data_IF_735636266734
#
_entry.id   IF_735636266734
#
_cell.length_a   1.000
_cell.length_b   1.000
_cell.length_c   1.000
_cell.angle_alpha   90.00
_cell.angle_beta   90.00
_cell.angle_gamma   90.00
#
_symmetry.space_group_name_H-M   'P 1'
#
loop_
_entity.id
_entity.type
_entity.pdbx_description
1 polymer ?
#
# COMPACT_ATOMS: atom_id res chain seq x y z
N UNK A 1 9.57 -6.05 -19.39
CA UNK A 1 9.06 -7.60 -20.25
C UNK A 1 7.80 -7.48 -20.29
N UNK A 2 7.35 -7.82 -20.72
CA UNK A 2 5.67 -8.08 -21.09
C UNK A 2 5.05 -9.24 -21.51
N UNK A 3 3.39 -9.53 -21.16
CA UNK A 3 2.53 -10.09 -21.31
C UNK A 3 1.33 -10.10 -21.80
N UNK A 4 0.49 -10.51 -22.34
CA UNK A 4 -0.56 -10.87 -22.74
C UNK A 4 -1.41 -11.99 -22.63
N UNK A 5 -2.60 -11.51 -21.62
CA UNK A 5 -2.84 -12.48 -21.61
C UNK A 5 -4.84 -12.78 -22.03
N UNK A 6 -5.40 -14.44 -22.14
CA UNK A 6 -6.87 -14.11 -22.75
C UNK A 6 -7.44 -15.19 -22.09
N UNK A 7 -8.64 -15.29 -21.68
CA UNK A 7 -9.20 -16.02 -21.22
C UNK A 7 -8.66 -16.65 -19.77
N UNK A 8 -7.93 -16.40 -19.11
CA UNK A 8 -7.25 -16.92 -18.00
C UNK A 8 -5.42 -17.64 -18.51
N UNK A 9 -5.45 -17.15 -20.04
CA UNK A 9 -4.35 -18.20 -20.16
C UNK A 9 -3.32 -17.02 -21.10
N UNK A 10 -1.78 -17.13 -20.74
CA UNK A 10 -1.00 -16.45 -21.36
C UNK A 10 -0.60 -16.85 -22.76
N UNK A 11 -1.26 -15.77 -23.85
CA UNK A 11 -1.01 -16.04 -24.93
C UNK A 11 0.59 -15.69 -25.83
N UNK A 12 1.06 -14.76 -25.07
CA UNK A 12 2.58 -14.20 -26.09
C UNK A 12 3.18 -13.62 -24.65
N UNK A 13 4.34 -13.56 -24.50
CA UNK A 13 5.03 -13.24 -22.95
C UNK A 13 6.69 -12.41 -23.73
N UNK A 14 7.18 -11.76 -23.67
CA UNK A 14 8.72 -11.36 -23.59
C UNK A 14 9.31 -10.53 -22.79
N UNK A 15 10.83 -10.80 -22.67
CA UNK A 15 11.29 -9.90 -22.54
C UNK A 15 12.82 -9.05 -23.61
N UNK A 16 13.05 -8.03 -23.24
CA UNK A 16 13.94 -7.16 -23.78
C UNK A 16 14.47 -5.94 -23.18
N UNK A 17 15.88 -6.00 -23.87
CA UNK A 17 17.10 -4.63 -23.09
C UNK A 17 17.71 -5.57 -21.92
N UNK A 18 18.43 -5.03 -21.24
CA UNK A 18 19.03 -5.48 -20.31
C UNK A 18 19.21 -4.85 -18.94
N UNK A 19 19.49 -5.92 -17.99
CA UNK A 19 19.26 -5.36 -16.95
C UNK A 19 19.52 -4.00 -16.07
N UNK A 20 21.06 -3.86 -16.46
CA UNK A 20 21.34 -2.56 -16.11
C UNK A 20 21.78 -1.65 -17.37
N UNK A 21 21.70 -0.36 -17.23
CA UNK A 21 22.42 0.44 -18.28
C UNK A 21 23.82 0.58 -18.09
N UNK A 22 24.83 0.23 -19.22
CA UNK A 22 25.72 -0.08 -19.92
C UNK A 22 26.26 -1.60 -19.30
N UNK A 23 25.51 -2.53 -18.88
CA UNK A 23 25.61 -3.67 -18.65
C UNK A 23 25.33 -4.99 -19.67
N UNK A 24 25.46 -5.98 -20.74
CA UNK A 24 25.46 -5.98 -21.58
C UNK A 24 23.80 -7.45 -21.29
N UNK A 25 24.06 -8.18 -19.90
CA UNK A 25 23.08 -9.22 -19.41
C UNK A 25 21.73 -8.23 -19.39
N UNK A 26 21.24 -9.92 -20.83
CA UNK A 26 19.99 -9.60 -20.75
C UNK A 26 18.75 -9.65 -20.04
N UNK A 27 17.80 -8.82 -19.64
CA UNK A 27 16.66 -9.21 -19.24
C UNK A 27 15.34 -10.62 -19.48
N UNK A 28 15.51 -11.33 -18.58
CA UNK A 28 14.85 -12.74 -18.47
C UNK A 28 13.55 -12.71 -18.18
N UNK A 29 12.95 -13.42 -18.18
CA UNK A 29 11.21 -13.58 -17.93
C UNK A 29 11.19 -13.64 -16.53
N UNK A 30 12.31 -14.79 -15.57
CA UNK A 30 12.38 -14.61 -14.46
C UNK A 30 13.22 -13.67 -13.72
N UNK A 31 13.58 -12.92 -14.85
CA UNK A 31 13.93 -11.66 -13.44
C UNK A 31 12.31 -10.98 -12.60
N UNK A 32 12.95 -10.23 -11.45
CA UNK A 32 12.59 -9.79 -10.18
C UNK A 32 12.49 -8.53 -10.49
N UNK A 33 11.37 -7.60 -10.84
CA UNK A 33 11.04 -6.34 -10.68
C UNK A 33 10.24 -5.64 -9.50
N UNK A 34 11.17 -4.66 -8.94
CA UNK A 34 9.94 -3.68 -7.89
C UNK A 34 8.82 -3.10 -8.33
N UNK A 35 7.69 -3.98 -8.10
CA UNK A 35 6.19 -4.00 -8.21
C UNK A 35 5.74 -2.12 -8.58
N UNK A 36 6.33 -1.20 -7.39
CA UNK A 36 5.98 0.07 -7.33
C UNK A 36 4.54 -0.08 -7.15
N UNK A 37 3.78 0.74 -8.09
CA UNK A 37 2.51 1.10 -7.42
C UNK A 37 1.83 0.29 -8.22
N UNK A 38 2.13 -1.07 -9.03
CA UNK A 38 1.23 -2.32 -8.97
C UNK A 38 0.58 -2.82 -7.57
N UNK A 39 1.86 -2.59 -6.38
CA UNK A 39 0.77 -2.57 -4.70
C UNK A 39 -0.27 -2.55 -4.67
N UNK A 40 0.05 -1.30 -5.23
CA UNK A 40 -1.88 -0.31 -4.83
C UNK A 40 -3.34 -1.63 -5.03
N UNK A 41 -3.04 -2.29 -5.85
CA UNK A 41 -3.89 -3.02 -6.49
C UNK A 41 -4.06 -4.21 -5.65
N UNK A 42 -2.79 -4.99 -5.45
CA UNK A 42 -3.10 -5.77 -4.57
C UNK A 42 -3.54 -5.47 -2.53
N UNK A 43 -3.50 -3.95 -2.72
CA UNK A 43 -3.77 -3.26 -1.13
C UNK A 43 -5.44 -3.58 -1.05
N UNK A 44 -6.09 -2.84 -2.09
CA UNK A 44 -7.35 -2.73 -2.38
C UNK A 44 -8.30 -4.01 -2.77
N UNK A 45 -7.42 -4.98 -3.35
CA UNK A 45 -7.97 -6.26 -3.18
C UNK A 45 -7.69 -6.74 -1.71
N UNK A 46 -6.95 -6.95 -0.54
CA UNK A 46 -7.24 -7.23 0.40
C UNK A 46 -7.85 -6.54 1.25
N UNK A 47 -7.97 -5.18 0.97
CA UNK A 47 -9.04 -4.23 1.62
C UNK A 47 -10.83 -5.16 1.26
N UNK A 48 -10.77 -5.14 0.04
CA UNK A 48 -12.47 -6.01 -0.29
C UNK A 48 -12.32 -7.41 0.43
N UNK A 49 -11.49 -8.05 0.30
CA UNK A 49 -11.49 -9.21 0.75
C UNK A 49 -11.71 -8.89 2.69
N UNK A 50 -11.04 -8.13 3.31
CA UNK A 50 -11.43 -7.88 4.76
C UNK A 50 -12.98 -7.55 4.94
N UNK A 51 -13.10 -6.37 4.29
CA UNK A 51 -14.59 -5.89 4.38
C UNK A 51 -15.77 -7.32 3.67
N UNK A 52 -15.77 -8.20 2.81
CA UNK A 52 -16.40 -9.19 2.63
C UNK A 52 -16.54 -10.18 4.04
N UNK A 53 -14.95 -10.45 4.38
CA UNK A 53 -14.95 -11.12 6.10
C UNK A 53 -16.13 -10.41 6.88
N UNK A 54 -15.70 -9.29 6.72
CA UNK A 54 -16.68 -8.41 7.70
C UNK A 54 -15.93 -7.92 8.82
N UNK A 55 -14.53 -8.16 9.01
CA UNK A 55 -13.34 -7.47 9.49
C UNK A 55 -13.48 -6.00 9.62
N UNK A 56 -13.53 -5.32 8.36
CA UNK A 56 -13.45 -3.96 8.38
C UNK A 56 -14.54 -3.37 7.30
N UNK A 57 -15.21 -2.27 7.37
CA UNK A 57 -16.09 -1.32 6.53
C UNK A 57 -15.47 -0.36 5.85
N UNK A 58 -16.39 -0.31 4.33
CA UNK A 58 -15.43 0.67 3.62
C UNK A 58 -15.03 2.23 4.62
N UNK A 59 -16.45 2.28 4.79
CA UNK A 59 -16.97 3.42 5.84
C UNK A 59 -16.14 3.46 7.37
N UNK A 60 -15.47 2.36 7.47
CA UNK A 60 -14.68 2.35 8.85
C UNK A 60 -13.41 3.41 8.92
N UNK A 61 -13.42 4.78 9.59
CA UNK A 61 -12.63 5.58 10.00
C UNK A 61 -11.66 5.39 10.48
N UNK A 62 -10.31 6.23 10.08
CA UNK A 62 -8.84 6.08 10.94
C UNK A 62 -8.97 5.77 11.86
N UNK A 63 -10.09 6.81 12.73
CA UNK A 63 -9.78 7.62 14.36
C UNK A 63 -10.57 6.11 15.27
N UNK A 64 -11.26 5.31 14.14
CA UNK A 64 -11.71 4.24 14.78
C UNK A 64 -10.81 3.07 14.76
N UNK A 65 -10.19 2.78 14.22
CA UNK A 65 -8.98 1.84 14.03
C UNK A 65 -8.02 2.14 15.12
N UNK A 66 -7.40 3.42 14.96
CA UNK A 66 -6.38 3.78 16.43
C UNK A 66 -6.72 4.97 16.76
N UNK A 67 -8.05 4.86 17.76
CA UNK A 67 -8.34 5.83 18.54
C UNK A 67 -7.46 6.60 19.76
N UNK A 68 -6.67 5.91 19.95
CA UNK A 68 -5.44 6.58 20.96
C UNK A 68 -4.12 7.48 19.94
N UNK A 69 -3.88 7.37 18.88
CA UNK A 69 -3.02 7.97 17.81
C UNK A 69 -3.74 9.52 17.79
N UNK A 70 -2.67 10.30 18.23
CA UNK A 70 -2.78 11.92 17.96
C UNK A 70 -2.64 12.27 16.45
N UNK A 71 -3.95 12.31 15.99
CA UNK A 71 -4.38 12.65 14.59
C UNK A 71 -4.81 14.46 14.37
N UNK A 72 -4.64 14.61 13.13
CA UNK A 72 -5.76 15.97 13.31
C UNK A 72 -6.85 15.44 13.00
N UNK A 73 -8.16 16.33 13.83
CA UNK A 73 -9.44 16.26 13.26
C UNK A 73 -10.26 16.33 12.33
N UNK A 74 -9.73 16.19 11.44
CA UNK A 74 -9.71 16.42 9.92
C UNK A 74 -9.86 15.17 9.66
N UNK A 75 -8.68 14.18 9.69
CA UNK A 75 -8.06 12.85 9.44
C UNK A 75 -9.11 11.97 10.44
N UNK A 76 -9.65 12.28 11.38
CA UNK A 76 -10.14 11.02 12.56
C UNK A 76 -11.56 10.31 11.85
N UNK A 77 -12.29 11.13 10.74
CA UNK A 77 -13.13 11.21 9.68
C UNK A 77 -12.88 10.16 8.59
N UNK A 78 -11.94 10.41 8.25
CA UNK A 78 -11.46 10.23 6.79
C UNK A 78 -11.14 8.72 6.67
N UNK A 79 -11.98 7.78 6.24
CA UNK A 79 -12.56 6.47 5.69
C UNK A 79 -11.40 5.42 5.00
N UNK A 80 -11.55 4.56 5.19
CA UNK A 80 -10.80 3.14 4.34
C UNK A 80 -10.79 3.66 2.88
N UNK A 81 -12.21 3.64 2.55
CA UNK A 81 -12.22 3.69 0.95
C UNK A 81 -12.13 5.36 0.40
N UNK A 82 -12.32 6.47 1.02
CA UNK A 82 -11.45 7.64 1.05
C UNK A 82 -9.75 7.02 0.78
N UNK A 83 -9.01 6.64 1.52
CA UNK A 83 -7.48 6.40 1.54
C UNK A 83 -7.37 5.19 0.41
N UNK A 84 -7.83 4.56 0.05
CA UNK A 84 -7.84 3.34 -0.79
C UNK A 84 -8.48 4.15 -2.40
N UNK A 85 -8.97 5.26 -2.65
CA UNK A 85 -9.75 5.77 -3.52
C UNK A 85 -8.79 6.86 -3.70
N UNK A 86 -7.69 7.57 -3.13
CA UNK A 86 -6.97 8.60 -3.15
C UNK A 86 -7.51 9.98 -2.81
N UNK A 87 -8.41 9.78 -2.07
CA UNK A 87 -9.68 11.08 -1.68
C UNK A 87 -9.42 11.69 -0.16
N UNK A 88 -8.55 11.31 0.53
CA UNK A 88 -8.44 11.34 1.92
C UNK A 88 -7.88 12.46 2.37
N UNK A 89 -7.42 13.15 1.35
CA UNK A 89 -6.55 14.48 1.77
C UNK A 89 -5.48 14.40 2.07
N UNK A 90 -4.74 13.17 1.83
CA UNK A 90 -3.28 13.08 1.54
C UNK A 90 -2.56 13.40 0.93
N UNK A 91 -1.65 14.36 1.05
CA UNK A 91 -0.46 14.80 -0.47
C UNK A 91 -0.25 13.87 -1.17
N UNK A 92 0.23 14.30 -2.41
CA UNK A 92 0.89 13.62 -3.21
C UNK A 92 2.19 13.62 -3.03
N UNK A 93 3.25 13.99 -2.73
CA UNK A 93 4.46 14.31 -2.25
C UNK A 93 3.95 14.55 -0.62
N UNK A 94 4.69 13.20 -0.11
CA UNK A 94 4.92 13.76 1.54
C UNK A 94 5.47 14.05 2.19
N UNK A 95 5.69 15.61 2.64
CA UNK A 95 6.55 16.36 3.03
C UNK A 95 7.75 15.88 3.85
N UNK A 96 9.14 16.09 3.35
CA UNK A 96 10.24 15.94 4.08
C UNK A 96 10.39 15.51 5.76
N UNK A 97 9.69 16.66 6.21
CA UNK A 97 9.75 16.62 7.81
C UNK A 97 8.65 15.67 8.20
N UNK A 98 8.18 15.09 7.65
CA UNK A 98 7.08 13.71 7.42
C UNK A 98 8.25 12.62 8.00
N UNK A 99 9.28 12.58 6.42
CA UNK A 99 10.22 11.62 6.89
C UNK A 99 10.99 11.63 8.16
N UNK A 100 11.62 12.98 8.05
CA UNK A 100 12.35 13.18 9.37
C UNK A 100 11.40 12.48 10.53
N UNK A 101 10.58 13.15 10.63
CA UNK A 101 9.88 12.33 12.14
C UNK A 101 9.52 10.98 12.19
N UNK A 102 9.50 10.30 11.13
CA UNK A 102 8.95 8.96 11.14
C UNK A 102 10.34 8.66 11.23
N UNK A 103 11.52 8.77 11.03
CA UNK A 103 12.89 7.71 10.72
C UNK A 103 12.93 7.21 9.46
N UNK A 104 13.76 6.70 9.35
CA UNK A 104 14.74 5.79 8.15
C UNK A 104 15.47 4.01 8.68
N UNK A 105 15.36 4.11 10.31
CA UNK A 105 15.84 2.54 10.75
C UNK A 105 15.62 1.21 10.03
N UNK A 106 16.67 0.88 8.79
CA UNK A 106 16.15 -0.47 7.96
C UNK A 106 16.10 -1.55 9.20
N UNK A 107 16.43 -1.30 10.41
CA UNK A 107 16.35 -2.47 11.76
C UNK A 107 15.30 -2.75 12.33
N UNK A 108 14.10 -1.42 11.84
CA UNK A 108 12.82 -1.76 12.34
C UNK A 108 12.25 -2.61 11.98
N UNK A 109 11.17 -3.27 12.56
CA UNK A 109 10.22 -4.02 11.69
C UNK A 109 9.50 -3.06 10.93
N UNK A 110 8.95 -3.59 9.76
CA UNK A 110 8.29 -2.76 8.49
C UNK A 110 6.83 -2.00 9.40
N UNK A 111 6.34 -2.60 10.30
CA UNK A 111 5.09 -2.71 10.92
C UNK A 111 5.51 -1.39 11.85
N UNK A 112 6.26 -1.11 12.78
CA UNK A 112 6.32 -0.16 13.66
C UNK A 112 7.09 1.09 12.14
N UNK A 113 8.10 1.01 11.66
CA UNK A 113 8.13 1.79 10.73
C UNK A 113 6.81 2.65 10.09
N UNK A 114 6.27 1.70 9.60
CA UNK A 114 4.76 1.79 9.08
C UNK A 114 3.96 2.80 9.92
N UNK A 115 3.98 2.72 10.90
CA UNK A 115 3.37 3.35 12.52
C UNK A 115 3.52 4.25 12.75
N UNK A 116 5.06 4.71 12.75
CA UNK A 116 5.40 5.86 13.24
C UNK A 116 5.33 6.91 12.05
N UNK A 117 5.55 6.60 11.07
CA UNK A 117 5.46 6.76 9.42
C UNK A 117 3.62 7.47 9.43
N UNK A 118 2.84 6.82 9.82
CA UNK A 118 1.10 7.18 9.39
C UNK A 118 1.09 8.02 11.04
N UNK A 119 1.70 8.34 11.63
CA UNK A 119 1.21 8.73 13.57
C UNK A 119 2.02 10.26 12.84
N UNK A 120 3.23 10.23 12.43
CA UNK A 120 3.52 11.46 11.65
C UNK A 120 2.87 12.18 10.93
N UNK A 121 2.27 11.83 9.29
CA UNK A 121 1.53 12.13 8.64
C UNK A 121 0.10 12.86 9.36
N UNK A 122 -0.48 11.66 9.87
CA UNK A 122 -2.00 12.20 10.24
C UNK A 122 -1.96 12.97 11.39
N UNK A 123 -0.57 13.45 12.34
CA UNK A 123 -0.86 14.67 12.68
C UNK A 123 -0.49 16.17 12.35
N UNK A 124 -0.62 15.97 11.05
CA UNK A 124 -0.70 17.43 10.21
C UNK A 124 -1.88 16.82 9.46
N UNK A 125 -2.21 18.41 9.08
CA UNK A 125 -3.82 18.62 8.42
C UNK A 125 -3.70 18.47 6.95
N UNK A 126 -5.13 17.60 6.30
CA UNK A 126 -4.94 17.28 5.18
C UNK A 126 -4.78 18.54 4.53
N UNK A 127 -4.20 17.96 3.09
CA UNK A 127 -4.05 19.13 2.18
C UNK A 127 -5.12 19.56 1.45
N UNK A 128 -6.25 19.03 1.57
CA UNK A 128 -7.49 19.45 1.14
C UNK A 128 -8.58 18.40 2.18
N UNK A 129 -9.87 18.99 2.50
CA UNK A 129 -10.82 18.24 3.05
C UNK A 129 -11.29 16.72 2.50
N UNK A 130 -10.52 15.41 3.81
CA UNK A 130 -11.36 14.48 3.03
C UNK A 130 -13.07 14.54 1.91
N UNK A 131 -12.56 13.66 0.90
CA UNK A 131 -14.01 13.65 0.23
C UNK A 131 -13.71 14.53 -0.74
N UNK A 132 -13.06 15.68 -0.76
CA UNK A 132 -13.26 17.05 -1.59
C UNK A 132 -12.77 16.75 -2.89
N UNK A 133 -11.67 15.96 -2.74
CA UNK A 133 -10.52 15.83 -4.19
C UNK A 133 -10.05 14.47 -4.52
N UNK A 134 -9.36 14.25 -5.62
CA UNK A 134 -8.67 12.79 -5.84
C UNK A 134 -7.17 13.56 -6.16
N UNK A 135 -6.26 13.12 -5.01
CA UNK A 135 -4.85 13.38 -5.18
C UNK A 135 -4.46 11.72 -5.06
N UNK A 136 -3.92 11.45 -5.89
CA UNK A 136 -2.86 10.09 -6.14
C UNK A 136 -1.85 10.10 -4.78
N UNK A 137 -1.86 9.07 -3.98
CA UNK A 137 -0.92 9.31 -2.54
C UNK A 137 -0.75 7.94 -2.14
N UNK A 138 1.04 8.27 -2.21
CA UNK A 138 1.74 6.55 -1.55
C UNK A 138 1.35 6.54 0.02
N UNK A 139 1.21 7.90 0.32
CA UNK A 139 0.62 8.20 1.58
C UNK A 139 -0.43 7.53 1.80
N UNK A 140 -1.58 7.88 1.64
CA UNK A 140 -3.02 7.46 1.86
C UNK A 140 -2.97 5.25 2.06
N UNK A 141 -2.26 5.30 0.98
CA UNK A 141 -2.13 3.33 0.97
C UNK A 141 -1.79 2.88 1.84
N UNK A 142 -0.49 3.68 2.06
CA UNK A 142 0.53 3.33 3.44
C UNK A 142 -0.64 3.33 4.57
N UNK A 143 -1.77 4.22 4.82
CA UNK A 143 -2.39 4.37 5.89
C UNK A 143 -3.44 3.74 5.96
N UNK A 144 -3.97 2.79 4.56
CA UNK A 144 -5.00 1.95 4.26
C UNK A 144 -4.59 0.72 4.49
N UNK A 145 -2.92 0.11 4.33
CA UNK A 145 -2.52 -0.70 4.71
C UNK A 145 -2.37 -0.68 6.43
N UNK A 146 -1.90 0.08 6.79
CA UNK A 146 -2.04 -0.11 8.04
C UNK A 146 -3.67 -0.21 8.71
N UNK A 147 -4.17 0.30 8.55
CA UNK A 147 -5.83 0.07 9.11
C UNK A 147 -5.75 -1.53 8.71
N UNK A 148 -5.23 -2.23 7.73
CA UNK A 148 -5.73 -3.54 7.65
C UNK A 148 -4.96 -4.46 8.52
N UNK A 149 -3.97 -3.73 8.94
CA UNK A 149 -2.81 -4.04 9.67
C UNK A 149 -3.40 -4.35 10.85
N UNK A 150 -4.07 -3.36 11.31
CA UNK A 150 -4.61 -2.91 12.73
C UNK A 150 -6.07 -4.05 12.90
N UNK A 151 -6.52 -3.94 12.02
CA UNK A 151 -8.24 -5.16 12.05
C UNK A 151 -8.04 -6.48 12.36
N UNK A 152 -6.45 -7.21 11.46
CA UNK A 152 -6.55 -8.63 11.06
C UNK A 152 -5.59 -9.08 12.35
N UNK A 153 -4.78 -7.93 13.12
CA UNK A 153 -4.10 -8.85 14.04
C UNK A 153 -2.59 -9.04 13.11
N UNK A 154 -2.53 -9.18 11.92
CA UNK A 154 -1.51 -9.80 11.22
C UNK A 154 -0.49 -8.67 10.38
N UNK A 155 1.34 -8.63 10.14
CA UNK A 155 1.30 -7.69 9.30
C UNK A 155 0.92 -7.94 8.28
N UNK A 156 1.27 -6.92 7.20
CA UNK A 156 0.70 -6.39 6.20
C UNK A 156 1.05 -7.59 5.04
N UNK A 157 2.49 -7.50 4.73
CA UNK A 157 3.16 -8.47 4.22
C UNK A 157 2.92 -9.68 4.30
N UNK A 158 2.71 -10.73 5.72
CA UNK A 158 1.70 -11.74 5.83
C UNK A 158 0.75 -11.64 5.32
N UNK A 159 -0.16 -11.25 5.27
CA UNK A 159 -1.62 -10.75 4.72
C UNK A 159 -1.70 -10.54 3.29
N UNK A 160 -0.71 -10.21 2.50
CA UNK A 160 -0.39 -10.15 1.15
C UNK A 160 -0.05 -11.47 0.67
N UNK A 161 0.51 -12.16 1.34
CA UNK A 161 1.26 -13.57 1.18
C UNK A 161 0.47 -14.39 1.30
N UNK A 162 -0.51 -14.50 2.42
CA UNK A 162 -1.39 -15.96 2.95
C UNK A 162 -2.54 -15.62 2.38
N UNK A 163 -3.12 -14.31 1.70
CA UNK A 163 -4.83 -14.34 1.20
C UNK A 163 -4.52 -13.60 -0.26
N UNK A 164 -3.45 -13.34 -0.73
CA UNK A 164 -3.33 -13.31 -2.32
C UNK A 164 -2.01 -14.17 -2.69
N UNK A 165 -0.87 -13.63 -2.19
CA UNK A 165 0.22 -14.65 -3.09
C UNK A 165 0.34 -16.55 -3.44
N UNK A 166 -0.23 -16.75 -1.53
CA UNK A 166 0.10 -18.58 -1.56
C UNK A 166 -1.34 -19.03 -2.94
N UNK A 167 -2.63 -18.48 -2.63
CA UNK A 167 -3.82 -18.82 -3.27
C UNK A 167 -4.32 -18.44 -4.60
N UNK A 168 -3.63 -17.76 -5.18
CA UNK A 168 -2.73 -17.02 -6.79
C UNK A 168 -1.33 -18.03 -7.22
N UNK A 169 -0.97 -18.31 -6.26
CA UNK A 169 0.66 -19.53 -6.67
C UNK A 169 1.67 -18.46 -7.26
N UNK A 170 1.73 -17.00 -6.11
CA UNK A 170 2.74 -15.92 -6.89
C UNK A 170 3.94 -15.83 -6.34
N UNK A 171 4.53 -17.25 -6.48
CA UNK A 171 6.05 -17.78 -5.61
C UNK A 171 7.11 -17.00 -6.41
N UNK A 172 6.99 -16.07 -7.04
CA UNK A 172 7.98 -15.19 -7.29
C UNK A 172 8.18 -13.87 -6.63
N UNK A 173 7.04 -13.72 -6.19
CA UNK A 173 6.84 -12.17 -5.58
C UNK A 173 6.89 -12.65 -3.65
N UNK A 174 7.16 -10.93 -3.27
CA UNK A 174 7.82 -11.43 -2.21
C UNK A 174 7.85 -9.79 -1.73
N UNK A 175 8.07 -9.60 -0.35
CA UNK A 175 8.80 -8.42 0.41
C UNK A 175 10.21 -9.10 0.72
N UNK A 176 11.18 -7.70 0.07
CA UNK A 176 12.91 -8.00 0.46
C UNK A 176 13.11 -7.89 1.58
#
# INVERSE_FOLDING_TARGET
MAAAVYNGKIIAAGATGFRKAGDPTPVSLDDKFHLGSCTKSMTGTLAAMLVSDGRIKWQTTVGEVFPEMAMHPDFKRATLLQFASNSAGVPHEVPHAIWEKAGNDRNKPEREVRLEFIRALLASPPAYLPGTQNVYSNGGFTIAGAMLEKVSGKPYADLIRERLFKPLNLDSAGFG
#
